data_IF_004012896570
#
_entry.id   IF_004012896570
#
_cell.length_a   1.000
_cell.length_b   1.000
_cell.length_c   1.000
_cell.angle_alpha   90.00
_cell.angle_beta   90.00
_cell.angle_gamma   90.00
#
_symmetry.space_group_name_H-M   'P 1'
#
loop_
_entity.id
_entity.type
_entity.pdbx_description
1 polymer ?
#
# COMPACT_ATOMS: atom_id res chain seq x y z
N UNK A 1 -0.39 16.14 -22.24
CA UNK A 1 -0.76 14.82 -21.44
C UNK A 1 -1.00 13.73 -22.58
N UNK A 2 -0.81 14.08 -23.87
CA UNK A 2 -1.29 12.96 -25.14
C UNK A 2 0.34 12.25 -24.72
N UNK A 3 1.48 12.21 -24.46
CA UNK A 3 2.24 11.80 -24.68
C UNK A 3 2.35 10.33 -23.62
N UNK A 4 1.27 10.52 -23.39
CA UNK A 4 1.34 9.34 -22.21
C UNK A 4 0.12 8.62 -22.23
N UNK A 5 -0.51 8.61 -23.37
CA UNK A 5 -1.80 7.95 -23.77
C UNK A 5 -1.65 6.54 -24.13
N UNK A 6 -0.34 5.82 -24.53
CA UNK A 6 -0.30 4.40 -24.32
C UNK A 6 -0.13 3.51 -22.65
N UNK A 7 -0.06 4.38 -21.82
CA UNK A 7 -0.03 4.49 -20.32
C UNK A 7 -1.04 3.93 -19.99
N UNK A 8 -2.46 4.10 -20.60
CA UNK A 8 -3.80 4.43 -19.97
C UNK A 8 -4.38 3.01 -20.59
N UNK A 9 -4.81 2.79 -19.22
CA UNK A 9 -5.84 1.44 -19.94
C UNK A 9 -6.54 1.53 -20.88
N UNK A 10 -6.85 0.47 -22.08
CA UNK A 10 -7.51 0.78 -22.86
C UNK A 10 -9.38 0.78 -22.92
N UNK A 11 -9.56 0.34 -21.85
CA UNK A 11 -10.82 -0.15 -21.87
C UNK A 11 -11.54 0.38 -21.04
N UNK A 12 -10.75 1.18 -19.90
CA UNK A 12 -11.13 2.37 -18.79
C UNK A 12 -10.91 3.72 -19.13
N UNK A 13 -9.72 3.81 -19.59
CA UNK A 13 -9.00 5.02 -19.91
C UNK A 13 -8.16 5.62 -18.94
N UNK A 14 -8.19 4.97 -17.48
CA UNK A 14 -7.32 5.14 -16.52
C UNK A 14 -5.49 5.11 -16.74
N UNK A 15 -5.42 6.15 -15.76
CA UNK A 15 -3.51 6.32 -15.85
C UNK A 15 -3.31 6.16 -14.70
N UNK A 16 -2.92 4.72 -13.72
CA UNK A 16 -2.38 4.47 -12.82
C UNK A 16 -0.95 5.12 -12.29
N UNK A 17 -0.33 5.40 -13.16
CA UNK A 17 1.36 5.82 -13.08
C UNK A 17 1.07 7.16 -13.46
N UNK A 18 0.28 8.13 -13.67
CA UNK A 18 0.39 9.53 -13.44
C UNK A 18 0.23 9.92 -12.41
N UNK A 19 1.23 10.95 -11.59
CA UNK A 19 1.29 11.66 -10.43
C UNK A 19 0.04 12.60 -10.51
N UNK A 20 -0.92 12.59 -8.99
CA UNK A 20 -2.05 13.13 -8.61
C UNK A 20 -1.11 14.77 -8.41
N UNK A 21 -1.45 15.86 -8.95
CA UNK A 21 -1.05 17.38 -8.71
C UNK A 21 -2.38 18.18 -8.25
N UNK A 22 -1.59 18.52 -7.14
CA UNK A 22 -2.77 19.80 -5.91
C UNK A 22 -2.24 21.09 -7.27
N UNK A 23 -3.84 21.63 -6.59
CA UNK A 23 -3.69 22.64 -7.47
C UNK A 23 -3.15 23.95 -5.96
N UNK A 24 -2.21 24.43 -6.92
CA UNK A 24 -1.76 25.65 -5.87
C UNK A 24 -2.01 27.10 -6.15
N UNK A 25 -2.26 27.10 -5.15
CA UNK A 25 -2.71 28.78 -4.96
C UNK A 25 -1.88 29.88 -4.29
N UNK A 26 -1.32 31.08 -4.97
CA UNK A 26 -0.37 31.43 -4.09
C UNK A 26 -0.20 31.93 -3.45
N UNK A 27 -1.19 32.51 -2.77
CA UNK A 27 -1.67 32.95 -1.00
C UNK A 27 -1.72 31.88 0.03
N UNK A 28 -1.73 30.46 -0.38
CA UNK A 28 -1.57 29.17 0.48
C UNK A 28 -0.10 28.63 0.71
N UNK A 29 0.57 28.92 -0.29
CA UNK A 29 2.01 29.08 -0.62
C UNK A 29 2.74 29.22 0.69
N UNK A 30 2.84 30.43 0.93
CA UNK A 30 3.07 31.02 2.37
C UNK A 30 3.34 30.11 3.48
N UNK A 31 1.66 29.72 3.87
CA UNK A 31 1.30 28.98 4.84
C UNK A 31 1.68 27.29 4.76
N UNK A 32 1.89 27.03 3.77
CA UNK A 32 2.45 25.76 3.35
C UNK A 32 3.63 26.07 3.37
N UNK A 33 4.41 26.80 3.38
CA UNK A 33 5.73 26.60 3.31
C UNK A 33 6.28 26.84 4.69
N UNK A 34 5.22 27.36 5.48
CA UNK A 34 5.94 27.72 7.36
C UNK A 34 5.37 26.74 8.02
N UNK A 35 4.38 25.60 7.08
CA UNK A 35 4.10 24.80 7.78
C UNK A 35 4.87 23.32 7.70
N UNK A 36 5.52 23.63 6.76
CA UNK A 36 6.66 22.60 6.05
C UNK A 36 7.77 22.49 6.76
N UNK A 37 8.59 23.82 7.42
CA UNK A 37 9.54 24.64 8.17
C UNK A 37 9.72 23.93 9.64
N UNK A 38 8.37 23.99 10.11
CA UNK A 38 7.58 23.72 11.56
C UNK A 38 7.79 22.49 11.73
N UNK A 39 7.06 21.66 10.62
CA UNK A 39 6.89 20.16 11.18
C UNK A 39 7.94 19.07 10.07
N UNK A 40 8.98 19.47 9.56
CA UNK A 40 10.23 18.94 9.21
C UNK A 40 11.38 18.42 10.14
N UNK A 41 11.59 19.31 10.99
CA UNK A 41 12.26 18.91 12.21
C UNK A 41 11.90 17.88 12.85
N UNK A 42 10.72 18.09 13.33
CA UNK A 42 9.89 16.92 14.22
C UNK A 42 9.47 15.87 13.55
N UNK A 43 8.92 15.89 12.28
CA UNK A 43 8.60 14.52 11.58
C UNK A 43 10.02 13.86 11.56
N UNK A 44 11.61 14.83 11.59
CA UNK A 44 13.00 13.83 11.59
C UNK A 44 12.98 13.37 12.56
N UNK A 45 13.06 14.31 14.01
CA UNK A 45 13.09 13.83 14.51
C UNK A 45 12.12 12.56 15.28
N UNK A 46 10.85 12.55 14.95
CA UNK A 46 9.87 11.14 15.32
C UNK A 46 10.31 9.93 14.68
N UNK A 47 10.74 10.12 13.27
CA UNK A 47 11.59 9.00 12.46
C UNK A 47 13.35 8.33 13.04
N UNK A 48 13.78 9.43 13.60
CA UNK A 48 15.07 9.29 14.16
C UNK A 48 14.77 8.28 15.35
N UNK A 49 14.00 8.82 16.49
CA UNK A 49 13.31 8.46 17.43
C UNK A 49 12.75 6.99 17.24
N UNK A 50 12.08 6.60 16.12
CA UNK A 50 11.42 5.42 16.29
C UNK A 50 12.93 4.58 15.61
N UNK A 51 13.19 5.17 14.48
CA UNK A 51 14.05 4.06 13.88
C UNK A 51 15.53 3.57 14.38
N UNK A 52 15.75 4.93 14.93
CA UNK A 52 17.04 4.54 15.45
C UNK A 52 17.22 4.18 16.86
N UNK A 53 16.10 4.20 17.43
CA UNK A 53 16.24 4.00 19.12
C UNK A 53 15.32 2.98 19.40
N UNK A 54 13.88 3.03 19.10
CA UNK A 54 12.76 2.35 19.53
C UNK A 54 12.44 0.82 19.05
N UNK A 55 13.46 0.82 17.23
CA UNK A 55 12.99 -0.59 17.03
C UNK A 55 14.50 -1.27 17.19
N UNK A 56 15.34 -0.99 18.44
CA UNK A 56 16.28 -1.68 19.10
C UNK A 56 15.86 -2.13 20.74
N UNK A 57 15.16 -1.22 21.18
CA UNK A 57 14.82 -1.50 22.40
C UNK A 57 13.78 -2.55 22.35
N UNK A 58 13.85 -3.52 23.31
CA UNK A 58 12.72 -4.51 24.05
C UNK A 58 11.74 -3.82 24.49
N UNK A 59 10.91 -2.73 23.85
CA UNK A 59 9.60 -1.36 24.16
C UNK A 59 8.62 -2.78 23.58
N UNK A 60 7.71 -3.15 25.09
CA UNK A 60 6.40 -3.70 24.15
C UNK A 60 5.60 -3.06 22.92
N UNK A 61 5.09 -3.58 22.01
CA UNK A 61 4.20 -3.46 20.75
C UNK A 61 3.09 -2.30 20.89
N UNK A 62 2.89 -1.84 22.36
CA UNK A 62 1.94 -0.46 22.55
C UNK A 62 2.78 0.87 22.36
N UNK A 63 3.97 0.54 22.66
CA UNK A 63 5.31 1.58 22.80
C UNK A 63 5.13 1.94 21.32
N UNK A 64 5.92 1.02 20.43
CA UNK A 64 5.98 1.14 19.16
C UNK A 64 4.89 1.67 18.29
N UNK A 65 3.67 1.36 18.36
CA UNK A 65 2.17 2.00 18.14
C UNK A 65 1.92 3.24 18.18
N UNK A 66 1.97 3.35 19.38
CA UNK A 66 2.27 4.84 19.92
C UNK A 66 2.67 6.07 18.99
N UNK A 67 4.32 5.65 19.08
CA UNK A 67 5.49 6.74 18.34
C UNK A 67 4.76 6.15 16.79
N UNK A 68 4.33 5.10 16.24
CA UNK A 68 4.19 5.33 14.52
C UNK A 68 2.84 6.25 14.44
N UNK A 69 1.94 6.93 15.37
CA UNK A 69 0.98 7.29 15.78
C UNK A 69 0.96 8.91 15.61
N UNK A 70 2.46 8.84 16.54
CA UNK A 70 3.28 10.54 16.77
C UNK A 70 3.46 10.97 14.96
N UNK A 71 4.17 9.91 14.52
CA UNK A 71 4.92 10.41 13.66
C UNK A 71 3.58 10.67 13.06
N UNK A 72 2.50 10.23 12.49
CA UNK A 72 1.38 10.05 11.66
C UNK A 72 0.91 11.31 12.27
N UNK A 73 0.59 11.74 13.11
CA UNK A 73 -0.46 12.62 13.74
C UNK A 73 1.02 14.39 13.63
N UNK A 74 2.43 14.04 13.60
CA UNK A 74 2.93 15.18 12.76
C UNK A 74 2.67 14.88 11.77
N UNK A 75 2.76 14.29 10.97
CA UNK A 75 2.19 14.24 9.14
C UNK A 75 1.41 14.70 9.03
N UNK A 76 0.04 15.25 9.96
CA UNK A 76 -0.83 15.65 9.79
C UNK A 76 -2.43 14.37 9.62
N UNK A 77 -1.67 13.72 10.01
CA UNK A 77 -2.68 12.40 9.76
C UNK A 77 -3.67 12.07 11.01
N UNK A 78 -4.49 13.20 11.05
CA UNK A 78 -5.19 12.90 12.20
C UNK A 78 -6.86 11.80 12.33
N UNK A 79 -7.41 11.57 11.09
CA UNK A 79 -8.21 11.32 10.88
C UNK A 79 -7.95 10.01 9.85
N UNK A 80 -8.98 8.71 10.25
CA UNK A 80 -8.31 7.67 9.76
C UNK A 80 -10.15 7.02 9.51
N UNK A 81 -10.67 7.15 8.97
CA UNK A 81 -12.08 6.67 8.42
C UNK A 81 -12.02 5.04 8.01
N UNK A 82 -12.30 4.45 9.23
CA UNK A 82 -12.58 3.07 8.79
C UNK A 82 -13.70 2.37 8.60
N UNK A 83 -14.06 1.61 7.14
CA UNK A 83 -15.30 0.72 6.76
C UNK A 83 -14.60 -0.61 7.12
N UNK A 84 -15.48 -1.27 7.48
CA UNK A 84 -15.23 -3.06 7.70
C UNK A 84 -16.52 -3.26 6.79
N UNK A 85 -16.47 -4.17 5.54
CA UNK A 85 -17.82 -4.66 4.86
C UNK A 85 -18.49 -5.34 5.74
N UNK A 86 -19.88 -5.80 5.19
CA UNK A 86 -20.98 -6.02 6.04
C UNK A 86 -21.03 -5.70 7.62
N UNK A 87 -20.46 -4.44 7.95
CA UNK A 87 -20.82 -3.70 9.63
C UNK A 87 -20.95 -2.90 9.27
N UNK A 88 -22.12 -2.39 9.89
CA UNK A 88 -22.89 -1.10 9.71
C UNK A 88 -22.22 -0.33 10.64
N UNK A 89 -21.77 1.11 10.33
CA UNK A 89 -21.41 2.03 11.06
C UNK A 89 -22.08 2.51 12.85
N UNK A 90 -21.43 2.06 13.65
CA UNK A 90 -21.51 2.28 15.11
C UNK A 90 -21.93 1.14 15.94
N UNK A 91 -21.74 -0.23 15.53
CA UNK A 91 -21.73 -1.57 15.56
C UNK A 91 -20.66 -2.38 16.10
N UNK A 92 -19.05 -1.05 15.25
CA UNK A 92 -18.32 -1.79 15.48
C UNK A 92 -17.47 -2.81 16.46
N UNK A 93 -18.38 -2.09 17.64
CA UNK A 93 -17.71 -2.39 19.11
C UNK A 93 -18.17 -4.38 19.50
N UNK A 94 -19.36 -5.12 18.64
CA UNK A 94 -20.05 -6.07 19.31
C UNK A 94 -19.66 -7.31 18.21
N UNK A 95 -18.97 -7.02 17.20
CA UNK A 95 -19.29 -8.01 16.50
C UNK A 95 -18.00 -8.69 15.50
N UNK A 96 -16.82 -8.11 15.98
CA UNK A 96 -15.71 -8.34 14.41
C UNK A 96 -14.47 -8.65 14.85
N UNK A 97 -14.03 -9.59 15.59
CA UNK A 97 -12.95 -10.28 15.59
C UNK A 97 -12.39 -10.95 14.65
N UNK A 98 -14.00 -11.52 13.71
CA UNK A 98 -13.15 -12.20 12.91
C UNK A 98 -13.59 -11.80 11.20
N UNK A 99 -13.91 -10.65 11.58
CA UNK A 99 -13.96 -9.60 10.26
C UNK A 99 -12.89 -8.31 10.32
N UNK A 100 -11.54 -9.01 11.11
CA UNK A 100 -10.67 -8.04 11.26
C UNK A 100 -9.44 -8.79 11.04
N UNK A 101 -8.37 -8.69 10.31
CA UNK A 101 -6.98 -9.01 10.28
C UNK A 101 -6.49 -9.62 11.79
N UNK A 102 -6.85 -11.04 11.89
CA UNK A 102 -6.15 -11.41 13.03
C UNK A 102 -4.23 -12.00 12.93
N UNK A 103 -4.09 -12.30 13.87
CA UNK A 103 -2.96 -13.26 13.66
C UNK A 103 -2.85 -14.47 13.08
N UNK A 104 -2.04 -14.97 12.33
CA UNK A 104 -1.74 -15.64 11.31
C UNK A 104 -2.71 -15.70 9.77
N UNK A 105 -2.92 -14.76 9.78
CA UNK A 105 -4.00 -14.25 8.32
C UNK A 105 -2.93 -13.38 7.79
N UNK A 106 -3.19 -13.59 6.46
CA UNK A 106 -2.92 -12.47 4.89
C UNK A 106 -3.82 -11.19 5.04
N UNK A 107 -3.10 -10.07 4.34
CA UNK A 107 -3.39 -8.73 4.22
C UNK A 107 -3.01 -8.52 3.20
N UNK A 108 -4.13 -8.54 1.99
CA UNK A 108 -3.71 -8.03 0.75
C UNK A 108 -4.13 -7.07 0.11
N UNK A 109 -3.10 -5.79 0.87
CA UNK A 109 -3.58 -4.61 0.81
C UNK A 109 -3.34 -3.86 -0.86
N UNK A 110 -3.98 -2.65 -1.22
CA UNK A 110 -3.50 -1.67 -2.05
C UNK A 110 -2.33 -1.13 -1.90
N UNK A 111 -1.66 -0.82 -2.89
CA UNK A 111 -0.19 -0.04 -2.64
C UNK A 111 0.09 1.04 -3.39
N UNK A 112 -0.38 2.05 -2.53
CA UNK A 112 -0.59 4.03 -3.44
C UNK A 112 0.55 4.89 -2.22
N UNK A 113 1.47 4.46 -1.25
CA UNK A 113 1.75 5.51 -0.78
C UNK A 113 2.76 4.54 0.31
N UNK A 114 3.75 5.47 0.50
CA UNK A 114 4.78 4.44 1.47
C UNK A 114 3.97 4.80 3.39
N UNK A 115 2.96 5.64 2.96
CA UNK A 115 2.11 5.63 4.25
C UNK A 115 1.28 4.47 4.60
N UNK A 116 0.76 3.74 3.67
CA UNK A 116 0.29 2.17 3.17
C UNK A 116 0.80 1.22 4.55
N UNK A 117 2.05 1.40 4.89
CA UNK A 117 3.37 0.36 5.30
C UNK A 117 2.98 1.16 6.53
N UNK A 118 3.20 2.22 7.13
CA UNK A 118 3.20 2.84 8.21
C UNK A 118 2.25 2.99 8.91
N UNK A 119 0.87 2.72 8.19
CA UNK A 119 -0.53 2.68 8.73
C UNK A 119 -0.93 1.28 9.26
N UNK A 120 -0.76 0.59 8.35
CA UNK A 120 -0.67 -1.35 8.39
C UNK A 120 0.40 -1.55 9.63
N UNK A 121 1.60 -0.76 10.04
CA UNK A 121 2.35 -1.05 10.83
C UNK A 121 1.77 -0.88 12.53
N UNK A 122 0.80 0.60 12.54
CA UNK A 122 0.57 1.48 13.78
C UNK A 122 -0.83 0.58 14.21
N UNK A 123 -1.47 -0.34 13.32
CA UNK A 123 -3.10 -0.71 13.57
C UNK A 123 -2.43 -2.58 14.02
N UNK A 124 -1.80 -3.05 12.71
CA UNK A 124 -1.72 -4.37 12.75
C UNK A 124 -0.36 -4.82 13.34
N UNK A 125 0.93 -4.48 13.15
CA UNK A 125 2.15 -4.39 13.85
C UNK A 125 2.34 -5.95 12.63
N UNK A 126 2.38 -5.65 11.35
CA UNK A 126 1.89 -7.23 10.63
C UNK A 126 3.97 -7.77 10.18
N UNK A 127 3.74 -8.27 9.90
CA UNK A 127 5.26 -8.99 8.86
C UNK A 127 5.20 -8.32 7.08
N UNK A 128 6.04 -7.28 6.82
CA UNK A 128 5.68 -6.79 5.74
C UNK A 128 6.82 -7.80 4.35
N UNK A 129 6.14 -7.72 3.47
CA UNK A 129 6.90 -8.67 2.12
C UNK A 129 6.87 -8.05 0.76
N UNK A 130 7.58 -7.81 -0.15
CA UNK A 130 7.55 -7.78 -1.49
C UNK A 130 6.98 -9.03 -1.84
N UNK A 131 6.24 -8.55 -3.10
CA UNK A 131 6.09 -9.18 -3.74
C UNK A 131 6.43 -9.07 -5.22
N UNK A 132 6.87 -10.27 -6.60
CA UNK A 132 7.31 -9.94 -7.71
C UNK A 132 5.92 -10.63 -8.92
N UNK A 133 5.98 -10.30 -9.71
CA UNK A 133 4.70 -10.45 -10.55
C UNK A 133 5.48 -11.78 -11.81
N UNK A 134 6.67 -12.84 -11.54
CA UNK A 134 7.58 -13.81 -11.82
C UNK A 134 7.25 -14.99 -11.23
N UNK A 135 7.03 -14.75 -10.00
CA UNK A 135 7.03 -15.88 -8.79
C UNK A 135 5.84 -15.66 -7.63
N UNK A 136 5.28 -16.48 -6.74
CA UNK A 136 4.89 -17.12 -6.03
C UNK A 136 5.39 -16.76 -4.68
N UNK A 137 6.81 -16.73 -5.27
CA UNK A 137 7.29 -16.78 -3.50
C UNK A 137 8.11 -14.93 -3.36
N UNK A 138 8.01 -14.47 -2.21
CA UNK A 138 8.19 -13.24 -1.31
C UNK A 138 9.16 -13.24 -0.83
N UNK A 139 9.86 -11.82 -0.63
CA UNK A 139 10.72 -11.43 0.25
C UNK A 139 10.29 -10.45 1.82
N UNK A 140 10.86 -11.85 3.08
CA UNK A 140 10.28 -10.60 4.15
C UNK A 140 11.58 -9.38 3.91
N UNK A 141 10.34 -8.00 4.48
CA UNK A 141 11.25 -6.86 4.45
C UNK A 141 11.11 -6.07 5.89
N UNK A 142 11.98 -5.10 6.36
CA UNK A 142 11.66 -4.52 7.73
C UNK A 142 10.27 -3.49 7.40
N UNK A 143 9.82 -3.04 8.22
CA UNK A 143 9.34 -1.34 8.16
C UNK A 143 9.69 -0.34 7.41
N UNK A 144 10.89 -0.01 7.38
CA UNK A 144 11.74 0.57 7.20
C UNK A 144 12.01 0.61 5.45
N UNK A 145 12.43 -0.65 5.08
CA UNK A 145 12.57 -1.04 3.63
C UNK A 145 11.19 -1.03 2.77
N UNK A 146 10.03 -1.43 3.29
CA UNK A 146 8.74 -1.53 3.12
C UNK A 146 8.34 0.17 2.54
N UNK A 147 8.19 0.86 3.67
CA UNK A 147 8.33 3.04 3.45
C UNK A 147 9.32 2.98 1.83
N UNK A 148 10.66 2.60 2.00
CA UNK A 148 11.47 2.92 0.74
C UNK A 148 10.93 1.75 -0.11
N UNK A 149 10.66 0.33 -0.55
CA UNK A 149 9.95 -0.14 -1.50
C UNK A 149 9.27 1.09 -2.43
N UNK A 150 8.48 1.75 -2.01
CA UNK A 150 7.00 2.68 -2.08
C UNK A 150 7.96 3.76 -3.45
N UNK A 151 9.15 4.13 -3.05
CA UNK A 151 9.50 4.92 -3.95
C UNK A 151 11.41 4.52 -4.65
N UNK A 152 11.26 2.68 -4.64
CA UNK A 152 12.04 1.96 -5.69
C UNK A 152 11.43 1.69 -6.92
N UNK A 153 12.44 1.76 -8.05
CA UNK A 153 12.13 1.04 -9.22
C UNK A 153 11.15 -0.16 -9.37
N UNK A 154 10.25 -0.46 -9.89
CA UNK A 154 9.64 -1.53 -9.59
C UNK A 154 10.41 -2.82 -10.19
N UNK A 155 10.37 -4.15 -10.08
CA UNK A 155 11.31 -5.04 -10.19
C UNK A 155 10.61 -6.31 -10.73
N UNK A 156 10.50 -7.21 -11.79
CA UNK A 156 10.09 -8.02 -12.71
C UNK A 156 10.33 -9.10 -12.04
N UNK A 157 11.70 -9.52 -11.92
CA UNK A 157 12.43 -10.61 -11.44
C UNK A 157 13.00 -10.05 -9.85
N UNK A 158 13.33 -11.17 -8.77
CA UNK A 158 13.73 -11.17 -7.49
C UNK A 158 14.91 -10.55 -7.43
N UNK A 159 15.67 -9.94 -7.18
CA UNK A 159 17.42 -9.50 -7.10
C UNK A 159 18.24 -10.19 -5.93
N UNK A 160 17.51 -11.03 -5.04
CA UNK A 160 17.68 -11.42 -3.73
C UNK A 160 17.58 -13.46 -4.00
N UNK A 161 18.19 -13.97 -2.97
CA UNK A 161 18.10 -15.25 -3.32
C UNK A 161 17.06 -15.37 -1.83
N UNK A 162 17.22 -14.79 -0.87
CA UNK A 162 16.43 -15.09 0.42
C UNK A 162 14.46 -14.21 0.12
N UNK A 163 14.30 -15.70 -0.55
CA UNK A 163 13.31 -15.69 -0.97
C UNK A 163 12.23 -16.93 -0.16
N UNK A 164 10.86 -16.69 0.69
CA UNK A 164 10.19 -17.46 0.99
C UNK A 164 8.61 -17.26 0.52
N UNK A 165 7.97 -18.90 1.26
CA UNK A 165 6.73 -18.63 0.75
C UNK A 165 5.84 -18.05 2.33
N UNK A 166 4.44 -18.00 0.96
CA UNK A 166 3.41 -17.21 2.74
C UNK A 166 3.22 -18.88 3.92
N UNK A 167 3.01 -19.96 3.63
CA UNK A 167 3.14 -20.74 4.23
C UNK A 167 4.26 -20.83 5.64
N UNK A 168 5.29 -20.51 5.40
CA UNK A 168 6.65 -20.63 5.50
C UNK A 168 6.86 -19.51 6.13
N UNK A 169 6.48 -18.35 6.04
CA UNK A 169 6.12 -17.18 7.09
C UNK A 169 4.88 -17.47 8.00
N UNK A 170 3.95 -17.19 7.47
CA UNK A 170 2.59 -18.25 8.29
C UNK A 170 3.26 -18.79 9.58
N UNK A 171 4.24 -19.98 9.59
CA UNK A 171 4.13 -20.90 10.34
C UNK A 171 5.65 -20.63 11.44
N UNK A 172 6.22 -19.41 10.60
CA UNK A 172 7.10 -18.66 11.94
C UNK A 172 7.42 -17.30 12.48
N UNK A 173 6.11 -16.99 11.87
CA UNK A 173 5.08 -15.60 12.51
C UNK A 173 3.51 -15.58 13.24
N UNK A 174 3.41 -17.16 14.14
CA UNK A 174 1.87 -17.05 14.36
C UNK A 174 1.20 -16.20 14.34
N UNK A 175 1.80 -15.18 15.49
CA UNK A 175 1.39 -13.88 16.36
C UNK A 175 1.35 -12.80 15.38
N UNK A 176 1.98 -13.00 13.88
CA UNK A 176 1.82 -11.86 13.27
C UNK A 176 0.26 -11.90 12.34
N UNK A 177 0.07 -10.27 11.48
CA UNK A 177 -0.36 -11.03 10.11
C UNK A 177 0.99 -10.72 8.95
N UNK A 178 0.66 -11.28 7.96
CA UNK A 178 1.27 -10.66 6.71
C UNK A 178 0.93 -10.33 6.03
N UNK A 179 1.24 -8.65 5.51
CA UNK A 179 1.40 -8.09 4.45
C UNK A 179 1.60 -8.28 2.94
N UNK A 180 0.90 -8.29 2.09
CA UNK A 180 1.01 -8.54 0.68
C UNK A 180 1.18 -7.11 -0.02
N UNK A 181 1.65 -6.90 -0.56
CA UNK A 181 1.11 -5.86 -1.84
C UNK A 181 1.10 -6.89 -3.21
N UNK A 182 -0.15 -7.68 -3.73
CA UNK A 182 -0.02 -8.07 -4.81
C UNK A 182 0.28 -6.92 -6.46
N UNK A 183 0.05 -5.28 -5.73
CA UNK A 183 0.40 -4.95 -7.38
C UNK A 183 1.81 -4.98 -7.55
N UNK A 184 2.73 -5.13 -6.46
CA UNK A 184 4.05 -5.34 -6.76
C UNK A 184 4.87 -3.58 -6.47
N UNK A 185 3.93 -2.47 -7.13
CA UNK A 185 4.64 -1.34 -7.20
C UNK A 185 3.15 -0.26 -6.84
N UNK A 186 3.60 1.01 -6.10
CA UNK A 186 2.91 2.22 -5.51
C UNK A 186 2.19 2.61 -6.89
N UNK A 187 1.16 2.77 -7.43
CA UNK A 187 -0.23 3.73 -8.01
C UNK A 187 -0.75 4.90 -7.66
N UNK A 188 -0.88 5.88 -8.10
CA UNK A 188 -2.33 7.03 -7.98
C UNK A 188 -3.48 6.72 -7.31
N UNK A 189 -3.63 4.78 -7.32
CA UNK A 189 -4.87 4.97 -6.59
C UNK A 189 -6.21 4.58 -7.16
N UNK A 190 -6.10 5.05 -8.52
CA UNK A 190 -7.28 5.32 -9.74
C UNK A 190 -7.46 4.35 -10.29
N UNK A 191 -6.77 2.90 -10.25
CA UNK A 191 -7.40 1.36 -10.30
C UNK A 191 -6.75 0.46 -9.41
N UNK A 192 -6.94 -0.57 -9.73
CA UNK A 192 -5.63 -1.67 -9.36
C UNK A 192 -5.10 -2.60 -10.48
N UNK A 193 -4.15 -2.66 -10.75
CA UNK A 193 -3.42 -3.55 -11.34
C UNK A 193 -3.09 -4.52 -10.94
N UNK A 194 -2.96 -5.46 -12.53
CA UNK A 194 -2.54 -7.04 -12.39
C UNK A 194 -2.06 -7.16 -11.24
N UNK A 195 -2.34 -8.25 -10.20
CA UNK A 195 -1.90 -8.45 -9.42
C UNK A 195 -0.89 -10.26 -9.78
N UNK A 196 -0.03 -9.66 -9.15
CA UNK A 196 1.05 -10.76 -8.59
C UNK A 196 0.85 -12.27 -8.46
N UNK A 197 1.21 -13.64 -8.51
CA UNK A 197 0.66 -14.70 -8.10
C UNK A 197 1.62 -15.30 -6.38
N UNK A 198 1.72 -14.19 -6.07
CA UNK A 198 2.56 -14.45 -4.64
C UNK A 198 1.58 -14.67 -3.58
N UNK A 199 -0.04 -14.53 -3.63
CA UNK A 199 -1.23 -14.60 -2.70
C UNK A 199 -1.57 -16.16 -2.89
N UNK A 200 -1.25 -16.59 -4.20
CA UNK A 200 -1.60 -18.22 -4.15
C UNK A 200 -0.61 -19.64 -3.91
N UNK A 201 0.36 -18.87 -2.97
CA UNK A 201 1.28 -19.64 -2.21
C UNK A 201 0.06 -19.72 -1.16
N UNK A 202 -0.37 -18.74 -0.47
CA UNK A 202 -1.41 -19.60 1.05
C UNK A 202 -2.09 -20.46 0.89
N UNK A 203 -1.41 -21.40 2.30
CA UNK A 203 -1.78 -22.50 2.34
C UNK A 203 -3.62 -22.37 2.81
N UNK A 204 -4.27 -23.26 2.16
CA UNK A 204 -5.50 -23.78 2.76
C UNK A 204 -6.10 -23.85 3.67
N UNK A 205 -6.99 -23.11 3.96
CA UNK A 205 -7.78 -22.72 4.92
C UNK A 205 -7.12 -21.30 5.72
N UNK A 206 -6.00 -20.69 4.91
CA UNK A 206 -5.84 -19.23 5.42
C UNK A 206 -6.75 -18.50 4.93
N UNK A 207 -6.71 -17.11 5.69
CA UNK A 207 -7.64 -16.32 5.66
C UNK A 207 -7.55 -15.19 5.31
N UNK A 208 -7.56 -14.76 3.46
CA UNK A 208 -7.14 -13.28 3.07
C UNK A 208 -7.79 -11.78 3.11
N UNK A 209 -7.31 -11.45 3.94
CA UNK A 209 -8.21 -9.53 3.51
C UNK A 209 -7.87 -9.15 2.82
N UNK A 210 -8.85 -8.35 1.78
CA UNK A 210 -8.40 -7.45 1.02
C UNK A 210 -8.18 -5.95 1.70
N UNK A 211 -7.43 -5.80 2.09
CA UNK A 211 -7.53 -4.05 2.36
C UNK A 211 -7.03 -3.06 1.36
N UNK A 212 -7.80 -1.59 1.23
CA UNK A 212 -8.08 -0.95 0.37
C UNK A 212 -7.98 0.82 1.39
N UNK A 213 -6.41 1.06 0.78
CA UNK A 213 -6.34 2.76 2.00
C UNK A 213 -6.17 3.57 0.64
N UNK A 214 -7.25 4.86 0.95
CA UNK A 214 -7.47 5.62 0.08
C UNK A 214 -7.14 7.14 0.72
N UNK A 215 -6.03 8.00 0.19
CA UNK A 215 -5.56 9.69 0.97
C UNK A 215 -6.62 10.73 0.55
N UNK A 216 -6.97 11.36 1.08
CA UNK A 216 -7.11 13.07 0.94
C UNK A 216 -6.46 13.94 1.47
N UNK A 217 -6.01 14.90 0.79
CA UNK A 217 -5.30 14.75 -0.64
C UNK A 217 -5.05 13.38 -1.40
N UNK A 218 -4.98 13.12 -2.23
CA UNK A 218 -4.50 12.14 -3.43
C UNK A 218 -3.19 12.40 -3.97
N UNK A 219 -2.28 13.61 -3.45
CA UNK A 219 -1.13 13.91 -3.89
C UNK A 219 0.15 13.43 -2.78
N UNK A 220 -0.18 12.80 -2.22
CA UNK A 220 0.63 11.70 -1.23
C UNK A 220 0.77 10.45 -1.79
N UNK A 221 0.27 9.78 -3.03
CA UNK A 221 0.82 8.92 -3.69
C UNK A 221 1.97 8.89 -4.22
N UNK A 222 2.59 7.48 -4.42
CA UNK A 222 4.08 8.14 -5.06
C UNK A 222 4.62 7.11 -6.45
N UNK A 223 3.16 6.89 -7.22
CA UNK A 223 3.68 6.30 -8.81
C UNK A 223 4.62 6.61 -9.33
N UNK A 224 5.29 7.18 -9.34
CA UNK A 224 6.22 7.75 -9.54
C UNK A 224 8.12 7.54 -8.52
N UNK A 225 8.96 6.70 -9.48
CA UNK A 225 9.70 6.50 -8.23
C UNK A 225 10.39 7.61 -7.88
N UNK A 226 11.85 7.22 -6.81
CA UNK A 226 12.36 8.26 -6.33
C UNK A 226 11.80 9.83 -6.30
N UNK A 227 10.53 9.83 -5.83
CA UNK A 227 10.09 11.22 -5.81
C UNK A 227 10.15 11.58 -4.32
N UNK A 228 11.03 11.53 -3.14
CA UNK A 228 11.11 11.71 -1.58
C UNK A 228 10.84 12.99 -1.36
N UNK A 229 11.40 14.12 -2.04
CA UNK A 229 11.32 15.47 -1.38
C UNK A 229 9.89 15.72 -2.00
N UNK A 230 9.40 15.48 -3.43
CA UNK A 230 7.91 15.81 -3.54
C UNK A 230 7.11 15.15 -2.58
N UNK A 231 7.08 14.16 -2.53
CA UNK A 231 6.36 13.44 -1.12
C UNK A 231 6.31 13.71 0.08
N UNK A 232 7.45 14.25 0.84
CA UNK A 232 7.51 14.70 1.61
C UNK A 232 7.74 16.33 1.91
N UNK A 233 7.28 16.76 0.86
CA UNK A 233 6.70 18.31 0.46
C UNK A 233 5.29 18.20 0.88
N UNK A 234 4.46 17.33 -0.05
CA UNK A 234 3.12 16.99 0.26
C UNK A 234 2.42 16.69 1.35
N UNK A 235 3.70 16.05 2.01
CA UNK A 235 3.15 15.44 3.01
C UNK A 235 2.82 15.95 4.50
N UNK A 236 3.97 16.92 4.32
CA UNK A 236 4.05 18.04 5.72
C UNK A 236 3.55 19.25 5.13
N UNK A 237 3.11 20.22 4.25
CA UNK A 237 2.83 21.52 3.62
C UNK A 237 1.16 21.69 3.79
N UNK A 238 0.51 20.22 4.01
CA UNK A 238 -1.07 19.72 4.30
C UNK A 238 -1.52 20.09 5.54
N UNK A 239 -2.38 20.87 6.23
CA UNK A 239 -2.89 21.19 7.67
C UNK A 239 -3.24 19.66 7.88
N UNK A 240 -4.09 19.12 7.27
CA UNK A 240 -4.79 17.60 7.47
C UNK A 240 -4.31 16.99 6.42
N UNK A 241 -4.27 15.58 6.30
CA UNK A 241 -4.61 14.57 5.67
C UNK A 241 -5.91 13.46 6.57
N UNK A 242 -6.69 13.04 5.60
CA UNK A 242 -7.59 12.11 5.73
C UNK A 242 -7.36 10.40 5.04
N UNK A 243 -6.88 9.74 5.82
CA UNK A 243 -7.03 8.29 5.65
C UNK A 243 -8.30 7.38 5.49
N UNK A 244 -9.27 6.80 4.41
CA UNK A 244 -10.11 6.02 4.56
C UNK A 244 -9.70 4.84 4.26
N UNK A 245 -9.44 3.75 4.99
CA UNK A 245 -9.19 2.38 5.34
C UNK A 245 -10.80 2.02 5.06
N UNK A 246 -10.40 0.78 4.11
CA UNK A 246 -11.36 -0.61 3.72
C UNK A 246 -11.10 -1.86 3.20
N UNK A 247 -11.89 -2.73 4.72
CA UNK A 247 -11.37 -4.05 4.96
C UNK A 247 -12.21 -5.01 4.58
N UNK A 248 -12.40 -5.88 3.62
CA UNK A 248 -12.91 -6.25 2.54
C UNK A 248 -13.36 -7.59 3.66
N UNK A 249 -14.45 -8.49 3.61
CA UNK A 249 -14.67 -9.83 3.65
C UNK A 249 -13.31 -10.76 3.63
N UNK A 250 -13.09 -11.18 4.31
CA UNK A 250 -12.00 -12.41 3.81
C UNK A 250 -11.93 -13.55 3.41
N UNK A 251 -11.26 -13.80 2.35
CA UNK A 251 -11.11 -14.63 1.25
C UNK A 251 -10.91 -16.20 1.95
N UNK A 252 -11.14 -17.13 2.00
CA UNK A 252 -10.56 -18.31 2.62
C UNK A 252 -10.67 -19.13 1.10
N UNK A 253 -8.79 -19.39 1.39
CA UNK A 253 -7.89 -20.11 0.70
C UNK A 253 -8.69 -22.17 0.76
N UNK A 254 -8.72 -22.28 -0.54
CA UNK A 254 -9.58 -23.52 -0.60
C UNK A 254 -10.86 -23.34 -0.18
N UNK A 255 -11.69 -22.61 0.01
CA UNK A 255 -13.30 -22.50 -0.32
C UNK A 255 -13.56 -22.56 -1.74
N UNK A 256 -13.70 -23.50 -2.81
CA UNK A 256 -14.47 -23.03 -3.60
C UNK A 256 -16.27 -22.78 -3.14
N UNK A 257 -16.64 -21.55 -4.69
CA UNK A 257 -17.87 -21.77 -4.35
C UNK A 257 -18.48 -22.60 -5.09
N UNK A 258 -19.38 -23.44 -4.69
CA UNK A 258 -19.74 -24.57 -5.39
C UNK A 258 -20.34 -24.16 -6.67
N UNK A 259 -20.69 -23.01 -7.33
CA UNK A 259 -20.88 -22.66 -9.00
C UNK A 259 -19.81 -22.79 -9.72
N UNK A 260 -18.30 -22.62 -9.14
CA UNK A 260 -17.81 -22.12 -10.18
C UNK A 260 -16.88 -23.49 -10.74
N UNK A 261 -17.06 -24.20 -11.10
CA UNK A 261 -16.41 -25.80 -11.92
C UNK A 261 -15.13 -25.17 -12.92
N UNK A 262 -15.01 -24.38 -13.26
CA UNK A 262 -14.20 -23.93 -14.65
C UNK A 262 -12.50 -23.26 -14.41
N UNK A 263 -12.36 -23.10 -13.39
CA UNK A 263 -10.73 -22.15 -13.37
C UNK A 263 -10.11 -22.92 -12.16
N UNK A 264 -9.14 -22.89 -12.53
CA UNK A 264 -7.86 -23.35 -11.32
C UNK A 264 -8.36 -22.43 -10.52
N UNK A 265 -7.86 -23.00 -9.16
CA UNK A 265 -8.14 -22.43 -8.03
C UNK A 265 -7.50 -21.29 -7.15
N UNK A 266 -6.14 -21.48 -8.15
CA UNK A 266 -4.81 -19.81 -7.47
C UNK A 266 -5.80 -18.72 -8.44
N UNK A 267 -5.92 -18.62 -9.69
CA UNK A 267 -6.83 -17.73 -10.56
C UNK A 267 -7.86 -17.36 -9.85
N UNK A 268 -8.93 -18.33 -9.77
CA UNK A 268 -10.07 -17.74 -8.68
C UNK A 268 -9.74 -16.74 -7.51
N UNK A 269 -8.92 -17.13 -6.90
CA UNK A 269 -8.16 -16.03 -5.57
C UNK A 269 -7.68 -15.01 -6.02
N UNK A 270 -6.76 -14.81 -6.78
CA UNK A 270 -6.53 -13.48 -7.51
C UNK A 270 -7.60 -12.94 -8.10
N UNK A 271 -8.40 -13.54 -8.74
CA UNK A 271 -9.37 -12.51 -9.38
C UNK A 271 -10.57 -12.18 -8.11
N UNK A 272 -10.71 -13.29 -6.97
CA UNK A 272 -11.46 -12.41 -5.92
C UNK A 272 -11.09 -10.76 -5.29
N UNK A 273 -9.54 -11.60 -4.74
CA UNK A 273 -9.06 -10.73 -3.86
C UNK A 273 -8.78 -9.38 -5.07
N UNK A 274 -8.73 -9.57 -6.51
CA UNK A 274 -8.73 -8.62 -7.10
C UNK A 274 -10.09 -7.29 -7.63
N UNK A 275 -10.93 -7.97 -7.27
CA UNK A 275 -12.19 -7.58 -7.45
C UNK A 275 -12.81 -7.05 -6.17
N UNK A 276 -12.38 -7.69 -4.87
CA UNK A 276 -12.72 -7.03 -3.81
C UNK A 276 -12.15 -6.12 -3.59
N UNK A 277 -10.44 -5.87 -3.79
CA UNK A 277 -9.83 -4.47 -3.89
C UNK A 277 -10.53 -3.54 -4.61
N UNK A 278 -10.71 -3.77 -6.21
CA UNK A 278 -11.62 -2.99 -7.06
C UNK A 278 -12.84 -2.30 -6.10
N UNK A 279 -13.84 -2.99 -5.61
CA UNK A 279 -15.11 -2.87 -4.98
C UNK A 279 -14.68 -1.75 -3.80
N UNK A 280 -14.00 -2.20 -2.91
CA UNK A 280 -14.00 -1.68 -1.91
C UNK A 280 -12.85 0.28 -2.49
N UNK A 281 -12.19 0.17 -3.12
CA UNK A 281 -11.44 0.89 -4.09
C UNK A 281 -12.30 1.94 -4.49
N UNK A 282 -14.08 1.50 -4.75
CA UNK A 282 -14.43 2.33 -5.87
C UNK A 282 -13.55 2.07 -7.29
N UNK A 283 -13.06 1.46 -7.77
CA UNK A 283 -12.33 1.85 -8.98
C UNK A 283 -12.35 0.14 -9.70
N UNK A 284 -12.25 0.89 -11.12
CA UNK A 284 -11.47 -0.43 -11.83
C UNK A 284 -10.14 -1.24 -12.00
N UNK A 285 -10.36 -2.18 -12.21
CA UNK A 285 -9.07 -3.63 -12.35
C UNK A 285 -8.74 -2.67 -13.92
N UNK A 286 -7.12 -2.47 -14.18
CA UNK A 286 -6.65 -2.25 -15.38
C UNK A 286 -5.88 -3.26 -15.78
N UNK A 287 -5.80 -3.74 -17.04
CA UNK A 287 -4.47 -4.68 -17.73
C UNK A 287 -3.49 -4.16 -17.75
N UNK A 288 -2.91 -3.33 -16.95
CA UNK A 288 -1.46 -2.97 -16.62
C UNK A 288 -0.92 -3.34 -15.63
N UNK A 289 0.39 -3.16 -15.75
CA UNK A 289 1.32 -4.07 -14.79
C UNK A 289 2.83 -3.64 -14.25
N UNK A 290 3.45 -4.49 -13.87
CA UNK A 290 5.12 -3.42 -13.52
C UNK A 290 5.79 -3.37 -14.79
N UNK A 291 5.64 -4.26 -15.78
CA UNK A 291 6.65 -4.32 -17.17
C UNK A 291 6.20 -2.94 -17.68
N UNK A 292 4.79 -2.00 -17.73
CA UNK A 292 4.12 -1.24 -18.39
C UNK A 292 4.66 0.25 -17.43
N UNK A 293 4.52 -0.26 -16.14
CA UNK A 293 5.23 1.16 -15.26
C UNK A 293 6.69 0.91 -15.56
N UNK A 294 7.68 -0.05 -15.56
CA UNK A 294 8.67 0.18 -15.60
C UNK A 294 9.12 1.08 -17.56
N UNK A 295 8.12 1.04 -18.62
CA UNK A 295 8.42 1.95 -19.40
C UNK A 295 8.13 3.06 -19.45
N UNK A 296 7.16 3.10 -18.50
CA UNK A 296 6.75 4.72 -18.22
C UNK A 296 7.55 5.34 -17.51
N UNK A 297 8.07 4.85 -16.34
CA UNK A 297 9.48 5.47 -15.83
C UNK A 297 10.82 5.92 -16.60
N UNK A 298 10.94 4.94 -17.65
CA UNK A 298 11.94 5.08 -18.43
C UNK A 298 11.28 6.45 -19.43
N UNK A 299 10.31 6.55 -20.37
CA UNK A 299 10.17 7.70 -21.04
C UNK A 299 9.74 8.78 -19.78
N UNK A 300 9.18 8.85 -18.24
CA UNK A 300 8.96 9.85 -17.89
C UNK A 300 10.33 10.53 -17.21
N UNK A 301 11.54 9.41 -16.75
CA UNK A 301 12.59 9.67 -16.71
C UNK A 301 13.48 11.04 -18.15
N UNK A 302 13.18 10.38 -19.29
CA UNK A 302 13.59 10.97 -20.54
C UNK A 302 12.87 12.22 -20.77
N UNK A 303 11.86 12.50 -20.74
CA UNK A 303 10.84 13.62 -20.95
C UNK A 303 11.64 14.60 -19.81
N UNK A 304 11.71 14.53 -18.53
CA UNK A 304 12.28 15.09 -17.32
C UNK A 304 13.82 15.66 -17.61
N UNK A 305 14.54 15.06 -18.31
CA UNK A 305 15.73 15.46 -18.92
C UNK A 305 15.95 16.39 -19.91
N UNK A 306 15.40 16.30 -20.92
CA UNK A 306 14.89 17.04 -22.14
C UNK A 306 14.18 18.42 -21.59
N UNK A 307 13.80 18.55 -20.40
CA UNK A 307 13.58 20.11 -19.97
C UNK A 307 14.31 20.77 -19.22
N UNK A 308 15.47 20.14 -18.73
CA UNK A 308 16.63 20.39 -18.01
C UNK A 308 17.60 20.90 -19.11
N UNK A 309 17.71 20.51 -19.99
CA UNK A 309 18.87 21.46 -21.33
C UNK A 309 18.17 22.29 -22.22
#
# INVERSE_FOLDING_TARGET
MEKYSQFRDRASGIAPFLPVVGQVQPLTFALKLVLFCIRLPLFAFALFVYFGVLQWLPIGSLGKKACLWAIAGVAGLWWADLHIDGVKKGSLARQHANRLPQPGSVIASSFTSPIDSLYLAAVFDPIFTVSYPSTQKLRRVSLFQAILHAFSIPQTHPSSSDLTDLPSLLKQYPHHCIVVYPECTPTNGKGILELSPSITSAPAGAKVFPVNLRYTPGDITTPIPKSYFGFLWNLLNHATHSIRVRIGEPVVVGQNDPNNFIFDEQQTLLTQVGDALARLGRVKRVGLGVREKQQFIKMWSKNKKGLLS
#
